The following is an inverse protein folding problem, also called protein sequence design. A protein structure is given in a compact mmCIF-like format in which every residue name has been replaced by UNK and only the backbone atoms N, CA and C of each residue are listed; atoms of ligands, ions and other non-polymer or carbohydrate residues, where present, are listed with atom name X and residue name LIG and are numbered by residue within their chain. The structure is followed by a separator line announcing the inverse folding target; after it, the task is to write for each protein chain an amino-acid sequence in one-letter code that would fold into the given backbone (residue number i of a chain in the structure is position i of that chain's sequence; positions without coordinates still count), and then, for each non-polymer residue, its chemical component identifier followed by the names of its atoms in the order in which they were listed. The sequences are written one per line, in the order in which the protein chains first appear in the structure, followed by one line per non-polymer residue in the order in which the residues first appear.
data_IF_087133576206
#
_entry.id   IF_087133576206
#
_cell.length_a   1.000
_cell.length_b   1.000
_cell.length_c   1.000
_cell.angle_alpha   90.00
_cell.angle_beta   90.00
_cell.angle_gamma   90.00
#
_symmetry.space_group_name_H-M   'P 1'
#
loop_
_entity.id
_entity.type
_entity.pdbx_description
1 polymer ?
#
# COMPACT_ATOMS: atom_id res chain seq x y z
N UNK A 1 -13.74 -13.65 -9.67
CA UNK A 1 -14.18 -12.65 -9.17
C UNK A 1 -13.74 -13.01 -8.07
N UNK A 2 -14.39 -13.37 -7.35
CA UNK A 2 -14.21 -14.10 -5.69
C UNK A 2 -12.56 -14.59 -4.78
N UNK A 3 -12.39 -15.19 -6.52
CA UNK A 3 -10.91 -16.30 -6.33
C UNK A 3 -9.92 -15.38 -6.42
N UNK A 4 -9.72 -14.15 -7.27
CA UNK A 4 -8.77 -12.68 -7.49
C UNK A 4 -8.63 -12.07 -6.14
N UNK A 5 -9.79 -11.93 -5.58
CA UNK A 5 -9.81 -11.11 -4.51
C UNK A 5 -9.12 -11.88 -3.07
N UNK A 6 -9.25 -13.31 -2.92
CA UNK A 6 -8.63 -14.07 -1.80
C UNK A 6 -7.70 -14.57 -2.38
N UNK A 7 -6.89 -14.43 -3.48
CA UNK A 7 -5.91 -14.59 -3.90
C UNK A 7 -4.89 -13.37 -3.76
N UNK A 8 -5.37 -12.32 -3.55
CA UNK A 8 -5.20 -10.53 -3.61
C UNK A 8 -4.54 -10.66 -2.10
N UNK A 9 -5.65 -11.02 -1.16
CA UNK A 9 -5.91 -10.64 0.32
C UNK A 9 -4.88 -11.74 0.91
N UNK A 10 -4.70 -12.82 0.16
CA UNK A 10 -3.54 -13.96 1.25
C UNK A 10 -2.23 -13.16 0.80
N UNK A 11 -1.59 -12.98 -0.41
CA UNK A 11 -0.77 -12.37 -1.39
C UNK A 11 -0.43 -11.13 -0.32
N UNK A 12 -1.20 -10.22 0.06
CA UNK A 12 -0.92 -8.97 0.41
C UNK A 12 -1.29 -8.97 1.95
N UNK A 13 -1.24 -10.27 2.74
CA UNK A 13 -1.14 -10.70 4.41
C UNK A 13 0.33 -11.10 3.73
N UNK A 14 0.81 -12.32 2.98
CA UNK A 14 1.77 -12.32 3.20
C UNK A 14 3.30 -11.55 2.88
N UNK A 15 2.64 -10.33 2.08
CA UNK A 15 3.53 -9.60 2.14
C UNK A 15 4.01 -8.39 3.57
N UNK A 16 3.16 -8.34 3.99
CA UNK A 16 2.73 -7.73 5.28
C UNK A 16 3.65 -8.65 6.30
N UNK A 17 3.36 -9.81 6.74
CA UNK A 17 4.38 -9.98 7.51
C UNK A 17 5.39 -10.31 7.02
N UNK A 18 6.02 -10.26 5.75
CA UNK A 18 7.54 -9.56 5.23
C UNK A 18 7.99 -8.66 5.39
N UNK A 19 6.70 -7.29 6.15
CA UNK A 19 7.60 -6.24 5.95
C UNK A 19 8.40 -6.15 7.27
N UNK A 20 9.51 -5.37 6.70
CA UNK A 20 10.48 -4.60 7.87
C UNK A 20 10.91 -3.74 8.44
N UNK A 21 9.89 -2.53 7.69
CA UNK A 21 9.81 -1.15 8.08
C UNK A 21 8.48 -0.62 9.17
N UNK A 22 8.26 -0.13 10.02
CA UNK A 22 7.22 0.00 10.56
C UNK A 22 6.11 0.88 9.70
N UNK A 23 6.89 1.67 8.54
CA UNK A 23 6.20 2.62 7.63
C UNK A 23 5.26 1.44 6.73
N UNK A 24 5.91 0.40 6.35
CA UNK A 24 5.58 -0.51 5.73
C UNK A 24 4.00 -0.99 5.96
N UNK A 25 4.55 -1.80 7.32
CA UNK A 25 3.58 -2.60 7.76
C UNK A 25 2.25 -1.81 8.46
N UNK A 26 2.61 -0.70 8.74
CA UNK A 26 1.25 0.22 8.97
C UNK A 26 0.55 0.39 7.50
N UNK A 27 1.19 0.85 6.10
CA UNK A 27 0.45 1.13 4.98
C UNK A 27 -0.31 -0.02 4.82
N UNK A 28 0.08 -1.21 4.92
CA UNK A 28 -0.15 -3.15 4.28
C UNK A 28 -1.24 -3.01 5.33
N UNK A 29 -1.05 -2.86 6.42
CA UNK A 29 -2.20 -3.21 7.59
C UNK A 29 -3.27 -1.99 6.94
N UNK A 30 -3.29 -0.74 6.92
CA UNK A 30 -4.30 0.04 6.43
C UNK A 30 -4.73 -0.54 5.26
N UNK A 31 -4.31 -1.23 3.99
CA UNK A 31 -4.62 -1.60 2.88
C UNK A 31 -5.54 -2.80 3.42
N UNK A 32 -5.20 -3.94 4.17
CA UNK A 32 -5.76 -4.94 4.59
C UNK A 32 -7.12 -4.66 5.28
N UNK A 33 -6.95 -3.73 6.23
CA UNK A 33 -8.33 -3.19 7.09
C UNK A 33 -9.34 -2.59 6.03
N UNK A 34 -8.89 -1.76 4.58
CA UNK A 34 -9.62 -0.95 4.11
C UNK A 34 -10.50 -2.50 3.33
N UNK A 35 -9.75 -3.47 2.62
CA UNK A 35 -10.35 -4.83 2.25
C UNK A 35 -11.09 -5.62 2.60
N UNK A 36 -10.65 -5.51 3.80
CA UNK A 36 -11.25 -6.29 5.03
C UNK A 36 -13.22 -5.80 5.61
N UNK A 37 -13.33 -4.86 5.54
CA UNK A 37 -14.18 -3.58 5.74
C UNK A 37 -15.12 -3.56 4.64
N UNK A 38 -14.47 -3.33 3.22
CA UNK A 38 -15.38 -3.46 2.06
C UNK A 38 -15.72 -4.79 1.77
N UNK A 39 -15.11 -5.79 2.13
CA UNK A 39 -15.64 -7.25 1.54
C UNK A 39 -16.68 -7.73 2.90
N UNK A 40 -16.72 -7.09 4.17
CA UNK A 40 -17.43 -7.41 5.21
C UNK A 40 -18.88 -6.43 4.91
N UNK A 41 -18.44 -5.53 4.36
CA UNK A 41 -20.20 -4.78 3.95
C UNK A 41 -20.49 -5.33 3.17
N UNK A 42 -19.84 -5.57 1.70
CA UNK A 42 -20.52 -6.61 0.82
C UNK A 42 -21.17 -7.65 1.53
N UNK A 43 -20.64 -9.01 1.63
CA UNK A 43 -21.01 -9.90 2.77
C UNK A 43 -22.25 -9.78 3.41
N UNK A 44 -22.18 -8.49 4.47
CA UNK A 44 -23.67 -7.93 5.06
C UNK A 44 -25.04 -7.49 4.62
N UNK A 45 -24.86 -6.79 4.00
CA UNK A 45 -25.72 -6.44 2.81
C UNK A 45 -26.38 -7.06 1.49
N UNK A 46 -25.42 -7.50 0.74
CA UNK A 46 -25.56 -8.21 -0.37
C UNK A 46 -25.70 -7.16 -1.17
N UNK A 47 -25.04 -5.90 -1.07
CA UNK A 47 -24.85 -4.85 -2.08
C UNK A 47 -23.33 -4.96 -2.53
N UNK A 48 -23.50 -5.53 -4.25
CA UNK A 48 -22.40 -6.04 -4.88
C UNK A 48 -21.89 -4.51 -5.63
N UNK A 49 -22.61 -3.16 -5.06
CA UNK A 49 -21.88 -1.98 -6.02
C UNK A 49 -22.21 -0.90 -4.85
N UNK A 50 -21.80 -0.93 -3.71
CA UNK A 50 -21.98 0.19 -2.78
C UNK A 50 -20.74 1.24 -2.93
N UNK A 51 -20.83 1.91 -4.06
CA UNK A 51 -19.68 2.78 -4.77
C UNK A 51 -19.42 3.97 -3.56
N UNK A 52 -20.18 4.84 -2.77
CA UNK A 52 -20.20 5.51 -1.76
C UNK A 52 -19.64 4.85 -0.88
N UNK A 53 -20.13 3.72 -0.31
CA UNK A 53 -19.64 3.01 0.67
C UNK A 53 -17.77 2.49 0.63
N UNK A 54 -17.55 2.71 -0.35
CA UNK A 54 -16.29 2.17 -1.08
C UNK A 54 -15.18 3.28 -1.13
N UNK A 55 -16.06 4.67 -1.91
CA UNK A 55 -14.88 5.94 -1.69
C UNK A 55 -14.97 6.47 -0.20
N UNK A 56 -15.63 6.15 0.37
CA UNK A 56 -15.67 6.86 1.93
C UNK A 56 -14.66 5.94 3.07
N UNK A 57 -14.65 4.98 2.38
CA UNK A 57 -12.93 3.57 3.36
C UNK A 57 -12.26 3.62 2.64
N UNK A 58 -12.07 3.99 1.33
CA UNK A 58 -10.94 4.38 0.46
C UNK A 58 -10.40 5.67 0.56
N UNK A 59 -11.27 6.73 1.25
CA UNK A 59 -10.64 8.43 1.36
C UNK A 59 -10.05 8.16 2.96
N UNK A 60 -10.76 7.10 3.94
CA UNK A 60 -10.01 7.22 5.23
C UNK A 60 -8.74 6.55 4.92
N UNK A 61 -8.77 5.55 3.93
CA UNK A 61 -7.50 4.54 4.21
C UNK A 61 -6.34 5.86 3.75
N UNK A 62 -6.58 6.45 2.66
CA UNK A 62 -5.65 7.34 1.84
C UNK A 62 -5.17 8.06 3.14
N UNK A 63 -6.16 8.94 3.74
CA UNK A 63 -5.55 9.80 4.86
C UNK A 63 -4.65 9.46 5.57
N UNK A 64 -5.00 7.92 6.38
CA UNK A 64 -3.85 6.79 7.22
C UNK A 64 -2.95 6.78 6.71
N UNK A 65 -3.31 6.28 5.42
CA UNK A 65 -1.75 6.44 4.57
C UNK A 65 -0.65 7.68 4.46
N UNK A 66 -1.56 8.83 3.78
CA UNK A 66 -0.48 9.99 3.68
C UNK A 66 0.07 10.75 4.98
N UNK A 67 -1.20 10.55 6.21
CA UNK A 67 -0.58 11.28 7.35
C UNK A 67 0.75 11.17 7.92
N UNK A 68 1.65 10.22 7.46
CA UNK A 68 2.85 10.46 8.18
C UNK A 68 3.85 9.95 7.05
N UNK A 69 4.71 10.93 5.64
CA UNK A 69 5.25 10.36 4.59
C UNK A 69 6.22 9.81 4.73
N UNK A 70 6.30 8.32 4.19
CA UNK A 70 7.68 7.86 4.28
C UNK A 70 8.64 7.66 2.84
N UNK A 71 7.58 7.87 1.91
CA UNK A 71 9.12 8.06 0.85
C UNK A 71 8.05 7.95 -0.53
N UNK A 72 8.54 8.02 -1.35
CA UNK A 72 7.67 7.76 -3.31
C UNK A 72 6.96 6.79 -3.13
N UNK A 73 7.52 5.41 -2.56
CA UNK A 73 6.33 4.05 -2.66
C UNK A 73 4.67 4.19 -1.82
N UNK A 74 4.81 4.62 -0.43
CA UNK A 74 3.66 5.11 -0.23
C UNK A 74 3.05 6.25 -0.70
N UNK A 75 3.55 7.25 -1.44
CA UNK A 75 3.03 8.07 -2.33
C UNK A 75 2.00 7.35 -3.77
N UNK A 76 3.17 6.58 -4.05
CA UNK A 76 2.51 6.26 -4.95
C UNK A 76 1.25 5.39 -4.79
N UNK A 77 1.46 4.12 -3.48
CA UNK A 77 -0.12 3.86 -2.91
C UNK A 77 -1.09 4.86 -2.85
N UNK A 78 -1.33 5.95 -2.37
CA UNK A 78 -1.64 7.00 -1.86
C UNK A 78 -2.23 7.77 -2.89
N UNK A 79 -1.98 7.70 -4.43
CA UNK A 79 -2.46 8.12 -5.26
C UNK A 79 -3.22 7.08 -6.05
N UNK A 80 -2.79 5.44 -5.56
CA UNK A 80 -3.67 4.60 -6.31
C UNK A 80 -5.22 4.44 -5.48
N UNK A 81 -5.02 5.55 -4.48
CA UNK A 81 -6.62 5.52 -3.32
C UNK A 81 -7.23 6.39 -4.40
N UNK A 82 -6.86 7.69 -4.17
CA UNK A 82 -7.04 8.85 -4.91
C UNK A 82 -7.84 8.53 -6.41
N UNK A 83 -6.66 7.62 -7.10
CA UNK A 83 -7.67 7.02 -8.59
C UNK A 83 -8.75 6.14 -8.42
N UNK A 84 -8.87 5.24 -7.13
CA UNK A 84 -10.23 4.66 -6.65
C UNK A 84 -10.88 5.27 -6.62
N UNK A 85 -11.13 6.56 -5.81
CA UNK A 85 -11.96 7.46 -4.88
C UNK A 85 -12.62 8.12 -6.38
N UNK A 86 -11.66 8.69 -7.54
CA UNK A 86 -12.22 9.28 -8.38
C UNK A 86 -13.47 8.38 -9.16
N UNK A 87 -12.46 7.10 -9.58
CA UNK A 87 -13.14 5.87 -10.31
C UNK A 87 -14.90 5.81 -9.51
N UNK A 88 -15.49 5.81 -7.84
CA UNK A 88 -16.73 5.87 -7.35
C UNK A 88 -17.42 6.93 -8.23
N UNK A 89 -16.55 7.89 -8.04
CA UNK A 89 -17.44 9.20 -8.71
C UNK A 89 -17.91 8.96 -9.89
N UNK A 90 -16.43 8.57 -10.92
CA UNK A 90 -17.16 8.29 -12.27
C UNK A 90 -18.31 7.08 -12.37
N UNK A 91 -18.34 6.13 -11.73
CA UNK A 91 -19.09 5.22 -11.69
C UNK A 91 -20.64 5.65 -10.72
N UNK A 92 -20.80 6.68 -10.26
CA UNK A 92 -21.86 7.43 -9.54
C UNK A 92 -23.03 8.81 -10.68
N UNK A 93 -21.61 9.26 -11.21
CA UNK A 93 -22.41 10.54 -12.24
C UNK A 93 -22.53 9.13 -13.51
N UNK A 94 -22.07 8.10 -13.98
CA UNK A 94 -22.82 7.45 -15.18
C UNK A 94 -23.67 6.74 -14.94
N UNK A 95 -24.27 6.75 -13.52
CA UNK A 95 -25.19 5.54 -13.23
C UNK A 95 -25.66 4.55 -14.23
N UNK A 96 -24.96 4.13 -14.80
CA UNK A 96 -25.53 2.95 -16.00
C UNK A 96 -24.94 1.58 -15.39
N UNK A 97 -26.20 1.21 -15.40
CA UNK A 97 -26.03 -0.29 -14.94
C UNK A 97 -24.88 -1.32 -15.67
N UNK A 98 -24.92 -0.84 -17.22
CA UNK A 98 -23.87 -2.00 -18.24
C UNK A 98 -22.50 -1.79 -17.36
N UNK A 99 -22.46 -0.40 -16.82
CA UNK A 99 -21.12 -0.25 -16.52
C UNK A 99 -20.44 -0.83 -15.32
N UNK A 100 -21.36 -1.89 -14.22
CA UNK A 100 -20.85 -2.70 -13.52
C UNK A 100 -19.24 -3.70 -13.78
N UNK A 101 -19.51 -3.99 -14.84
CA UNK A 101 -18.17 -5.01 -14.86
C UNK A 101 -17.01 -4.33 -15.44
N UNK A 102 -16.83 -3.48 -16.28
CA UNK A 102 -15.89 -2.45 -16.01
C UNK A 102 -15.35 -1.63 -15.41
N UNK A 103 -16.56 -1.08 -14.06
CA UNK A 103 -15.98 -0.36 -12.95
C UNK A 103 -15.34 -1.40 -12.20
N UNK A 104 -15.75 -2.86 -11.99
CA UNK A 104 -15.16 -3.88 -11.37
C UNK A 104 -13.79 -4.49 -11.67
N UNK A 105 -13.75 -4.67 -13.05
CA UNK A 105 -12.37 -4.99 -13.97
C UNK A 105 -11.08 -3.58 -13.21
N UNK A 106 -11.39 -2.33 -13.51
CA UNK A 106 -10.35 -1.41 -13.18
C UNK A 106 -10.27 -1.58 -11.70
N UNK A 107 -11.25 -1.49 -10.90
CA UNK A 107 -10.79 -1.99 -9.12
C UNK A 107 -9.98 -3.03 -9.02
N UNK A 108 -10.15 -3.85 -9.41
CA UNK A 108 -8.90 -5.23 -9.54
C UNK A 108 -7.99 -4.71 -9.84
N UNK A 109 -7.71 -3.82 -11.16
CA UNK A 109 -6.68 -4.21 -11.79
C UNK A 109 -5.58 -2.42 -10.94
N UNK A 110 -6.73 -1.88 -10.05
CA UNK A 110 -5.77 -0.83 -9.26
C UNK A 110 -5.40 -1.66 -7.79
N UNK A 111 -6.41 -3.18 -7.59
CA UNK A 111 -6.04 -3.27 -6.40
C UNK A 111 -4.32 -4.17 -6.76
N UNK A 112 -4.47 -4.92 -7.83
CA UNK A 112 -3.09 -5.55 -8.06
C UNK A 112 -1.83 -4.54 -7.95
N UNK A 113 -2.01 -3.27 -8.67
CA UNK A 113 -0.97 -2.07 -8.48
C UNK A 113 -0.58 -2.00 -7.42
N UNK A 114 -1.58 -1.83 -6.00
CA UNK A 114 -1.43 -1.64 -4.92
C UNK A 114 -0.27 -2.73 -4.23
N UNK A 115 -0.66 -4.43 -4.79
CA UNK A 115 0.18 -4.74 -4.25
C UNK A 115 1.58 -4.84 -5.02
N UNK A 116 1.50 -4.91 -5.75
CA UNK A 116 2.93 -4.87 -6.49
C UNK A 116 3.70 -4.10 -6.34
N UNK A 117 3.37 -2.64 -5.88
CA UNK A 117 3.74 -1.31 -4.73
C UNK A 117 4.27 -1.78 -3.74
N UNK A 118 3.49 -2.47 -3.16
CA UNK A 118 4.08 -2.63 -1.63
C UNK A 118 5.06 -3.85 -1.52
N UNK A 119 5.08 -4.95 -2.57
CA UNK A 119 6.18 -5.80 -3.00
C UNK A 119 7.34 -5.18 -3.72
N UNK A 120 7.38 -4.13 -4.60
CA UNK A 120 8.54 -3.79 -5.11
C UNK A 120 8.97 -3.07 -3.42
N UNK A 121 8.30 -1.80 -3.06
CA UNK A 121 9.10 -1.37 -1.97
C UNK A 121 9.75 -2.10 -0.93
N UNK A 122 8.91 -3.65 -0.65
CA UNK A 122 9.84 -4.48 0.27
C UNK A 122 11.09 -5.33 -0.47
N UNK A 123 10.80 -5.43 -1.79
CA UNK A 123 11.99 -6.06 -2.27
C UNK A 123 13.28 -5.50 -2.43
N UNK A 124 13.09 -3.82 -2.67
CA UNK A 124 14.13 -2.85 -3.34
C UNK A 124 14.30 -2.10 -1.32
N UNK A 125 13.47 -2.52 -0.27
CA UNK A 125 14.02 -2.17 0.67
C UNK A 125 14.94 -3.02 1.45
N UNK A 126 14.76 -4.61 0.97
CA UNK A 126 15.59 -5.65 1.48
C UNK A 126 16.91 -5.67 0.99
N UNK A 127 16.94 -5.35 -0.56
CA UNK A 127 17.86 -5.27 -1.45
C UNK A 127 19.01 -4.50 -0.82
N UNK A 128 18.59 -3.49 -0.84
CA UNK A 128 19.60 -2.39 -0.36
C UNK A 128 20.15 -2.81 1.09
N UNK A 129 19.64 -3.06 2.28
CA UNK A 129 19.96 -3.83 3.27
C UNK A 129 20.97 -4.48 3.02
N UNK A 130 20.80 -5.84 2.36
CA UNK A 130 21.91 -6.57 1.95
C UNK A 130 23.01 -5.90 1.37
N UNK A 131 22.55 -5.08 0.24
CA UNK A 131 24.00 -4.69 0.20
C UNK A 131 24.46 -3.75 0.54
N UNK A 132 24.13 -3.12 1.83
CA UNK A 132 24.88 -2.29 2.59
C UNK A 132 25.45 -3.22 3.58
N UNK A 133 25.08 -4.74 4.00
CA UNK A 133 25.87 -5.33 4.73
C UNK A 133 27.28 -5.92 4.29
N UNK A 134 26.60 -6.31 3.00
CA UNK A 134 28.32 -6.92 2.25
C UNK A 134 29.14 -6.25 1.75
N UNK A 135 28.90 -4.84 1.59
CA UNK A 135 29.64 -3.96 0.97
C UNK A 135 29.81 -2.76 2.22
N UNK A 136 29.59 -2.18 3.44
CA UNK A 136 29.67 -1.35 4.10
C UNK A 136 30.97 -1.48 4.76
N UNK A 137 31.79 -0.71 4.35
CA UNK A 137 32.62 -0.48 4.71
C UNK A 137 32.76 -0.31 5.90
N UNK A 138 33.60 -1.20 7.25
CA UNK A 138 33.46 -1.27 8.71
C UNK A 138 34.50 0.55 8.83
N UNK A 139 33.61 1.25 9.63
CA UNK A 139 33.85 2.69 10.13
C UNK A 139 35.31 1.88 10.61
N UNK A 140 36.31 2.52 10.87
CA UNK A 140 37.49 2.52 11.38
C UNK A 140 37.51 3.42 12.48
N UNK A 141 37.46 3.27 13.74
CA UNK A 141 37.19 4.46 14.79
C UNK A 141 38.67 5.10 14.35
N UNK A 142 38.16 6.51 13.91
CA UNK A 142 39.19 7.34 13.98
C UNK A 142 39.88 7.57 15.21
N UNK A 143 41.28 6.99 15.45
CA UNK A 143 42.24 7.38 16.71
C UNK A 143 42.37 8.75 17.30
N UNK A 144 41.58 8.40 18.35
CA UNK A 144 41.68 9.60 18.86
C UNK A 144 42.60 10.05 20.09
N UNK A 145 43.92 10.24 19.01
CA UNK A 145 45.21 9.80 19.59
C UNK A 145 46.21 11.14 18.98
N UNK A 146 45.39 12.51 18.34
CA UNK A 146 46.60 13.29 17.94
C UNK A 146 46.39 14.87 17.86
N UNK A 147 45.54 14.81 19.38
CA UNK A 147 44.98 16.47 19.72
C UNK A 147 46.14 17.21 20.97
N UNK A 148 47.05 17.21 20.22
CA UNK A 148 48.31 17.58 21.68
C UNK A 148 49.81 17.31 21.06
N UNK A 149 50.14 18.51 20.43
CA UNK A 149 51.20 19.14 19.83
C UNK A 149 50.81 20.34 19.14
N UNK A 150 50.77 21.56 19.51
CA UNK A 150 51.39 22.99 19.25
C UNK A 150 51.86 23.61 19.93
N UNK A 151 53.00 23.90 19.18
CA UNK A 151 54.55 24.52 20.35
C UNK A 151 53.82 25.80 21.19
#
# INVERSE_FOLDING_TARGET
MLYEFLIAYVVLLGLSALCRSRQMMRVSLAMLGNWAVNSLFVASTGNFAPWAWFACVDFVTALVILRNPAGKWQSAIGWVYIAQIVMHFCFAVTNNPDGIYPYWLWLTRLAWVQILLVATWGIGGGLRAGIRRLFGRPHHPVPHGMAGMEP
#
